data_IF_725780573300
#
_entry.id   IF_725780573300
#
_cell.length_a   1.000
_cell.length_b   1.000
_cell.length_c   1.000
_cell.angle_alpha   90.00
_cell.angle_beta   90.00
_cell.angle_gamma   90.00
#
_symmetry.space_group_name_H-M   'P 1'
#
loop_
_entity.id
_entity.type
_entity.pdbx_description
1 polymer ?
#
# COMPACT_ATOMS: atom_id res chain seq x y z
N UNK A 1 -3.61 -17.04 20.65
CA UNK A 1 -4.52 -15.87 19.85
C UNK A 1 -3.86 -14.86 18.69
N UNK A 2 -3.05 -15.28 17.83
CA UNK A 2 -2.54 -14.62 16.85
C UNK A 2 -2.98 -14.19 15.74
N UNK A 3 -4.28 -13.18 16.11
CA UNK A 3 -5.04 -12.90 14.73
C UNK A 3 -4.95 -11.09 14.60
N UNK A 4 -4.74 -10.93 13.73
CA UNK A 4 -4.66 -9.41 13.44
C UNK A 4 -2.61 -9.13 12.88
N UNK A 5 -2.47 -9.27 11.72
CA UNK A 5 -1.18 -9.21 11.22
C UNK A 5 -1.36 -8.95 9.66
N UNK A 6 -1.98 -9.41 9.18
CA UNK A 6 -1.79 -9.57 7.62
C UNK A 6 -1.99 -7.81 7.55
N UNK A 7 -2.59 -7.14 7.73
CA UNK A 7 -2.15 -5.16 7.56
C UNK A 7 -1.73 -4.84 7.85
N UNK A 8 -0.77 -5.37 9.09
CA UNK A 8 0.08 -4.54 9.89
C UNK A 8 1.63 -5.44 9.31
N UNK A 9 1.52 -6.69 8.53
CA UNK A 9 2.68 -6.60 7.96
C UNK A 9 3.24 -5.90 6.41
N UNK A 10 2.37 -5.41 5.78
CA UNK A 10 2.67 -3.97 5.12
C UNK A 10 3.10 -3.29 5.12
N UNK A 11 3.13 -2.87 6.51
CA UNK A 11 3.68 -1.85 7.12
C UNK A 11 4.70 -1.80 8.11
N UNK A 12 5.24 -2.94 8.58
CA UNK A 12 6.06 -3.67 9.43
C UNK A 12 7.34 -3.50 8.32
N UNK A 13 7.46 -4.05 7.43
CA UNK A 13 8.18 -4.70 6.47
C UNK A 13 9.64 -3.18 6.19
N UNK A 14 9.38 -2.06 6.24
CA UNK A 14 9.57 -1.14 5.94
C UNK A 14 10.59 -0.08 6.71
N UNK A 15 10.24 -0.62 7.84
CA UNK A 15 11.01 0.25 9.53
C UNK A 15 11.76 -0.87 10.19
N UNK A 16 12.10 -2.12 9.41
CA UNK A 16 12.75 -2.61 10.35
C UNK A 16 14.66 -3.00 10.41
N UNK A 17 15.18 -2.21 9.02
CA UNK A 17 16.28 -2.39 8.71
C UNK A 17 17.75 -0.97 9.26
N UNK A 18 16.84 0.10 9.80
CA UNK A 18 17.49 1.05 10.09
C UNK A 18 17.23 1.78 11.63
N UNK A 19 17.35 1.27 13.12
CA UNK A 19 18.20 2.44 13.55
C UNK A 19 17.85 1.51 14.94
N UNK A 20 18.99 0.74 15.15
CA UNK A 20 19.54 0.13 16.55
C UNK A 20 21.13 0.77 16.72
N UNK A 21 21.41 1.49 16.74
CA UNK A 21 23.06 2.22 17.13
C UNK A 21 22.28 1.94 19.29
N UNK A 22 22.14 1.19 19.57
CA UNK A 22 22.28 1.26 21.22
C UNK A 22 23.80 0.40 21.39
N UNK A 23 24.85 1.40 22.27
CA UNK A 23 25.84 1.01 22.21
C UNK A 23 25.79 -0.04 23.65
N UNK A 24 26.34 -1.36 22.86
CA UNK A 24 26.26 -2.63 23.42
C UNK A 24 27.72 -3.11 23.60
N UNK A 25 28.57 -3.12 24.63
CA UNK A 25 29.96 -3.66 24.51
C UNK A 25 29.45 -5.05 24.21
N UNK A 26 30.30 -5.61 23.25
CA UNK A 26 30.00 -6.90 22.82
C UNK A 26 31.29 -8.25 23.25
N UNK A 27 31.23 -8.78 24.23
CA UNK A 27 32.36 -10.01 24.64
C UNK A 27 32.74 -10.97 23.18
N UNK A 28 33.85 -11.00 23.20
CA UNK A 28 34.42 -11.22 21.65
C UNK A 28 34.12 -13.35 22.02
N UNK A 29 33.27 -13.74 21.02
CA UNK A 29 33.41 -15.09 20.88
C UNK A 29 34.13 -15.93 19.88
N UNK A 30 35.07 -15.97 19.86
CA UNK A 30 36.00 -16.27 18.74
C UNK A 30 35.10 -18.27 18.51
N UNK A 31 35.32 -18.07 17.05
CA UNK A 31 34.39 -19.25 16.56
C UNK A 31 35.49 -19.29 15.44
N UNK A 32 37.00 -20.08 14.91
CA UNK A 32 36.84 -20.48 13.82
C UNK A 32 36.03 -21.33 13.25
N UNK A 33 36.22 -21.06 11.47
CA UNK A 33 35.70 -22.03 10.72
C UNK A 33 36.58 -21.97 9.65
N UNK A 34 37.32 -23.32 9.45
CA UNK A 34 38.37 -23.36 8.48
C UNK A 34 37.95 -23.28 6.88
N UNK A 35 38.89 -23.04 5.87
CA UNK A 35 38.71 -22.79 5.02
C UNK A 35 38.82 -23.82 4.10
N UNK A 36 37.92 -24.12 2.99
CA UNK A 36 37.55 -25.00 2.48
C UNK A 36 38.14 -24.57 1.02
N UNK A 37 38.82 -24.09 -0.05
CA UNK A 37 38.58 -23.87 -1.34
C UNK A 37 38.33 -25.26 -2.31
N UNK A 38 37.53 -25.26 -3.33
CA UNK A 38 37.71 -26.06 -4.23
C UNK A 38 37.73 -25.40 -5.64
N UNK A 39 38.13 -25.55 -6.56
CA UNK A 39 37.85 -24.65 -7.79
C UNK A 39 37.74 -25.23 -9.20
N UNK A 40 37.20 -24.75 -10.86
CA UNK A 40 37.04 -25.27 -11.86
C UNK A 40 35.26 -25.73 -12.21
N UNK A 41 35.03 -24.91 -12.96
CA UNK A 41 35.21 -25.72 -14.65
C UNK A 41 34.47 -24.85 -15.67
N UNK A 42 34.72 -23.62 -16.39
CA UNK A 42 33.85 -23.05 -17.58
C UNK A 42 33.30 -24.59 -18.44
N UNK A 43 32.31 -24.36 -19.10
CA UNK A 43 32.61 -24.33 -20.69
C UNK A 43 32.07 -22.71 -21.47
N UNK A 44 32.01 -22.35 -22.46
CA UNK A 44 31.68 -21.57 -23.45
C UNK A 44 30.42 -22.35 -23.73
N UNK A 45 29.48 -21.18 -24.75
CA UNK A 45 28.75 -21.74 -25.22
C UNK A 45 28.52 -20.52 -26.53
N UNK A 46 28.15 -20.42 -27.54
CA UNK A 46 28.74 -19.28 -28.98
C UNK A 46 27.05 -18.52 -28.97
N UNK A 47 27.78 -17.77 -30.20
CA UNK A 47 26.88 -17.05 -30.80
C UNK A 47 25.42 -17.14 -31.55
N UNK A 48 24.63 -15.92 -31.64
CA UNK A 48 24.33 -15.50 -32.97
C UNK A 48 22.60 -15.00 -32.72
N UNK A 49 22.58 -14.10 -33.72
CA UNK A 49 20.94 -13.57 -34.34
C UNK A 49 20.31 -12.94 -33.26
N UNK A 50 19.85 -11.48 -33.94
CA UNK A 50 19.28 -11.26 -34.53
C UNK A 50 17.67 -11.29 -34.54
N UNK A 51 17.02 -9.60 -34.22
CA UNK A 51 15.94 -9.43 -34.55
C UNK A 51 15.21 -7.90 -33.81
N UNK A 52 15.46 -7.22 -34.19
CA UNK A 52 14.77 -6.26 -34.97
C UNK A 52 13.39 -6.32 -34.76
N UNK A 53 12.91 -5.49 -34.27
CA UNK A 53 11.05 -5.13 -34.40
C UNK A 53 11.00 -3.83 -34.17
N UNK A 54 10.88 -2.58 -34.68
CA UNK A 54 10.15 -1.65 -34.23
C UNK A 54 8.49 -1.94 -34.53
N UNK A 55 7.67 -1.39 -33.12
CA UNK A 55 6.01 -0.66 -33.66
C UNK A 55 6.17 0.57 -33.79
N UNK A 56 5.30 1.13 -35.05
CA UNK A 56 5.81 2.15 -35.81
C UNK A 56 4.72 3.30 -34.73
N UNK A 57 4.78 4.20 -34.98
CA UNK A 57 3.54 5.38 -34.70
C UNK A 57 2.26 5.58 -35.41
N UNK A 58 1.37 5.38 -34.45
CA UNK A 58 0.34 6.16 -35.17
C UNK A 58 -0.76 6.88 -34.58
N UNK A 59 -0.34 8.19 -34.95
CA UNK A 59 -0.82 9.80 -34.73
C UNK A 59 -2.31 9.54 -34.82
N UNK A 60 -3.20 9.50 -33.73
CA UNK A 60 -4.41 10.25 -34.04
C UNK A 60 -4.35 11.39 -33.64
N UNK A 61 -4.88 12.48 -33.91
CA UNK A 61 -5.42 13.66 -33.71
C UNK A 61 -6.99 13.46 -33.39
N UNK A 62 -7.38 14.41 -32.35
CA UNK A 62 -8.85 14.33 -32.28
C UNK A 62 -9.04 15.53 -31.01
N UNK A 63 -9.21 16.81 -32.00
CA UNK A 63 -9.67 18.45 -31.61
C UNK A 63 -11.23 18.53 -31.52
N UNK A 64 -11.70 18.50 -29.96
CA UNK A 64 -13.13 19.06 -29.99
C UNK A 64 -12.80 19.98 -28.65
N UNK A 65 -12.82 21.03 -28.61
CA UNK A 65 -13.45 22.26 -28.80
C UNK A 65 -15.09 22.12 -27.89
N UNK A 66 -15.00 22.60 -26.80
CA UNK A 66 -16.64 22.96 -25.85
C UNK A 66 -16.21 23.36 -24.69
N UNK A 67 -16.09 24.51 -24.77
CA UNK A 67 -16.85 25.65 -23.55
C UNK A 67 -17.71 26.87 -23.97
N UNK A 68 -18.24 27.26 -23.22
CA UNK A 68 -18.55 27.49 -21.81
C UNK A 68 -20.21 27.25 -21.52
N UNK A 69 -20.79 27.04 -20.38
CA UNK A 69 -21.86 27.69 -19.96
C UNK A 69 -21.88 28.26 -18.52
N UNK A 70 -21.87 29.48 -17.93
CA UNK A 70 -22.61 30.40 -17.11
C UNK A 70 -23.91 30.06 -16.77
N UNK A 71 -24.15 30.08 -15.61
CA UNK A 71 -25.55 30.45 -14.81
C UNK A 71 -26.11 29.50 -13.69
N UNK A 72 -25.98 30.51 -12.33
CA UNK A 72 -26.36 31.37 -11.78
C UNK A 72 -26.51 31.95 -10.43
N UNK A 73 -26.69 32.73 -10.04
CA UNK A 73 -26.54 32.62 -8.17
C UNK A 73 -28.14 32.86 -8.04
N UNK A 74 -28.21 32.25 -6.69
CA UNK A 74 -29.80 32.40 -5.85
C UNK A 74 -28.81 31.93 -4.09
N UNK A 75 -28.85 33.41 -3.47
CA UNK A 75 -29.82 34.25 -3.17
C UNK A 75 -30.38 33.71 -1.84
N UNK A 76 -30.36 34.31 -0.59
CA UNK A 76 -31.27 34.38 0.19
C UNK A 76 -31.89 32.82 1.54
N UNK A 77 -31.59 33.14 2.58
CA UNK A 77 -31.32 33.98 3.54
C UNK A 77 -32.12 33.64 5.25
N UNK A 78 -31.31 33.89 5.95
CA UNK A 78 -32.61 33.88 7.75
C UNK A 78 -32.33 32.49 8.63
N UNK A 79 -32.14 32.86 9.39
CA UNK A 79 -32.87 33.75 10.53
C UNK A 79 -32.46 32.97 11.90
N UNK A 80 -31.77 33.83 12.82
CA UNK A 80 -31.90 33.75 14.41
C UNK A 80 -31.11 32.85 15.14
N UNK A 81 -30.43 33.43 16.11
CA UNK A 81 -29.83 32.65 17.71
C UNK A 81 -31.25 31.92 18.28
N UNK A 82 -31.18 31.31 19.16
CA UNK A 82 -31.51 30.78 19.89
C UNK A 82 -30.08 30.01 20.90
N UNK A 83 -30.25 30.70 22.40
CA UNK A 83 -29.20 30.27 23.43
C UNK A 83 -30.42 29.57 24.13
N UNK A 84 -29.48 28.09 24.31
CA UNK A 84 -29.95 27.46 24.98
C UNK A 84 -28.92 26.55 25.88
N UNK A 85 -28.25 26.99 27.07
CA UNK A 85 -27.96 26.02 28.00
C UNK A 85 -28.64 24.62 28.94
N UNK A 86 -28.52 24.02 28.92
CA UNK A 86 -28.58 23.01 30.07
C UNK A 86 -26.83 22.51 30.10
N UNK A 87 -26.97 22.17 31.28
CA UNK A 87 -26.80 21.34 32.58
C UNK A 87 -25.47 19.91 32.04
N UNK A 88 -25.05 20.28 33.17
CA UNK A 88 -23.79 19.10 33.59
C UNK A 88 -23.87 18.09 33.83
N UNK A 89 -24.24 17.23 32.87
CA UNK A 89 -24.68 15.41 33.31
C UNK A 89 -23.72 15.01 33.40
N UNK A 90 -22.52 14.83 33.84
CA UNK A 90 -21.70 13.82 33.92
C UNK A 90 -21.83 12.74 34.02
N UNK A 91 -22.18 12.22 32.74
CA UNK A 91 -22.29 10.42 32.93
C UNK A 91 -20.90 10.44 32.17
N UNK A 92 -20.08 9.60 32.36
CA UNK A 92 -18.83 8.54 31.91
C UNK A 92 -19.51 7.63 31.54
N UNK A 93 -20.09 7.84 30.30
CA UNK A 93 -20.64 6.73 29.28
C UNK A 93 -19.37 6.42 28.84
N UNK A 94 -19.03 5.25 29.73
CA UNK A 94 -17.84 4.08 28.85
C UNK A 94 -18.17 3.51 27.47
N UNK A 95 -17.66 4.29 26.95
CA UNK A 95 -17.93 3.97 25.33
C UNK A 95 -17.53 3.28 24.65
N UNK A 96 -17.77 1.66 25.34
CA UNK A 96 -17.91 1.04 24.64
C UNK A 96 -17.95 1.16 23.12
N UNK A 97 -16.94 0.99 22.18
CA UNK A 97 -16.92 1.46 20.76
C UNK A 97 -17.50 -0.60 20.10
N UNK A 98 -18.75 -0.28 19.86
CA UNK A 98 -19.45 -1.48 19.35
C UNK A 98 -18.39 -1.66 18.03
N UNK A 99 -17.83 -3.17 18.78
CA UNK A 99 -17.12 -3.57 17.31
C UNK A 99 -18.44 -4.31 16.66
N UNK A 100 -18.24 -3.65 15.16
CA UNK A 100 -19.23 -4.23 14.28
C UNK A 100 -18.40 -5.49 13.67
N UNK A 101 -19.20 -6.63 14.04
CA UNK A 101 -19.04 -7.77 13.11
C UNK A 101 -19.63 -7.84 11.59
N UNK A 102 -18.72 -7.88 10.98
CA UNK A 102 -19.39 -8.39 9.29
C UNK A 102 -18.75 -9.36 8.88
N UNK A 103 -19.63 -9.86 8.05
CA UNK A 103 -19.94 -11.26 7.40
C UNK A 103 -21.25 -11.91 7.97
N UNK A 104 -21.35 -12.97 6.69
CA UNK A 104 -22.68 -13.98 6.53
C UNK A 104 -21.99 -15.25 7.87
N UNK A 105 -23.23 -16.10 8.30
CA UNK A 105 -22.50 -17.27 9.13
C UNK A 105 -22.44 -18.40 8.08
N UNK A 106 -22.73 -17.90 6.94
CA UNK A 106 -22.89 -19.10 5.68
C UNK A 106 -21.68 -19.74 5.50
N UNK A 107 -20.05 -19.45 5.63
CA UNK A 107 -19.31 -19.62 5.37
C UNK A 107 -18.79 -19.42 3.98
N UNK A 108 -18.98 -18.73 3.05
CA UNK A 108 -18.86 -18.82 1.37
C UNK A 108 -19.07 -17.55 0.78
N UNK A 109 -17.96 -16.78 0.19
CA UNK A 109 -17.57 -15.45 -0.26
C UNK A 109 -19.00 -16.03 -1.60
N UNK A 110 -20.12 -15.13 -1.62
CA UNK A 110 -20.65 -15.10 -3.38
C UNK A 110 -19.95 -14.99 -4.11
N UNK A 111 -20.02 -15.35 -5.57
CA UNK A 111 -19.22 -15.19 -6.46
C UNK A 111 -18.50 -13.31 -6.76
N UNK A 112 -19.52 -12.47 -6.71
CA UNK A 112 -19.37 -10.72 -6.43
C UNK A 112 -18.35 -10.75 -5.61
N UNK A 113 -18.42 -10.90 -4.12
CA UNK A 113 -17.12 -10.90 -2.87
C UNK A 113 -16.05 -11.16 -3.52
N UNK A 114 -16.38 -12.65 -4.06
CA UNK A 114 -15.28 -13.17 -4.41
C UNK A 114 -14.32 -12.48 -5.99
N UNK A 115 -15.04 -12.09 -6.60
CA UNK A 115 -14.73 -10.78 -7.57
C UNK A 115 -13.63 -10.34 -7.17
N UNK A 116 -14.23 -9.04 -6.04
CA UNK A 116 -14.26 -8.27 -5.85
C UNK A 116 -12.94 -8.43 -4.83
N UNK A 117 -13.13 -8.97 -3.67
CA UNK A 117 -11.68 -9.38 -3.29
C UNK A 117 -10.24 -10.01 -4.18
N UNK A 118 -10.36 -10.53 -4.95
CA UNK A 118 -9.43 -11.10 -5.63
C UNK A 118 -8.92 -9.81 -6.81
N UNK A 119 -9.65 -8.97 -7.00
CA UNK A 119 -9.70 -7.98 -7.66
C UNK A 119 -8.58 -6.96 -7.09
N UNK A 120 -8.81 -6.89 -5.43
CA UNK A 120 -8.41 -6.38 -4.42
C UNK A 120 -7.10 -7.19 -4.18
N UNK A 121 -6.66 -8.20 -4.01
CA UNK A 121 -5.67 -8.91 -3.67
C UNK A 121 -4.47 -8.54 -4.69
N UNK A 122 -5.41 -9.00 -6.48
CA UNK A 122 -4.21 -9.39 -6.98
C UNK A 122 -3.42 -7.92 -7.79
N UNK A 123 -4.51 -6.33 -7.25
CA UNK A 123 -4.02 -5.65 -7.37
C UNK A 123 -2.51 -5.32 -6.72
N UNK A 124 -2.49 -5.47 -5.74
CA UNK A 124 -1.03 -5.24 -4.81
C UNK A 124 -0.01 -6.40 -4.93
N UNK A 125 -0.30 -7.71 -5.89
CA UNK A 125 0.65 -8.59 -6.25
C UNK A 125 1.95 -7.85 -6.95
N UNK A 126 2.03 -7.17 -7.91
CA UNK A 126 3.33 -6.20 -8.62
C UNK A 126 3.78 -5.41 -7.11
N UNK A 127 3.10 -4.84 -6.17
CA UNK A 127 4.18 -4.42 -5.01
C UNK A 127 4.60 -5.12 -4.12
N UNK A 128 4.45 -6.22 -3.73
CA UNK A 128 4.82 -7.29 -3.17
C UNK A 128 5.97 -8.24 -3.69
N UNK A 129 6.02 -8.41 -4.93
CA UNK A 129 6.74 -9.10 -5.98
C UNK A 129 7.92 -7.92 -5.70
N UNK A 130 7.51 -6.51 -5.74
CA UNK A 130 9.20 -5.61 -6.12
C UNK A 130 9.03 -5.48 -4.57
N UNK A 131 8.50 -5.08 -3.57
CA UNK A 131 9.08 -4.88 -2.33
C UNK A 131 10.56 -5.76 -1.50
N UNK A 132 9.70 -7.65 -2.39
CA UNK A 132 10.40 -8.45 -2.14
C UNK A 132 11.96 -8.36 -2.29
N UNK A 133 11.95 -7.91 -4.30
CA UNK A 133 13.31 -7.65 -4.66
C UNK A 133 14.22 -6.65 -4.56
N UNK A 134 12.91 -5.40 -3.90
CA UNK A 134 13.77 -4.22 -3.37
C UNK A 134 14.00 -3.98 -2.18
N UNK A 135 13.92 -5.00 -1.21
CA UNK A 135 14.20 -5.25 -0.23
C UNK A 135 16.32 -5.35 -0.29
N UNK A 136 15.63 -7.10 -1.08
CA UNK A 136 17.20 -7.61 -1.10
C UNK A 136 18.06 -6.82 -2.04
N UNK A 137 17.64 -5.55 -2.44
CA UNK A 137 18.47 -4.83 -3.25
C UNK A 137 18.71 -3.37 -2.95
N UNK A 138 18.03 -2.77 -1.79
CA UNK A 138 18.33 -1.83 -0.85
C UNK A 138 19.51 -2.17 -0.28
N UNK A 139 19.33 -3.43 0.82
CA UNK A 139 20.47 -3.94 1.76
C UNK A 139 21.88 -3.99 0.69
N UNK A 140 21.48 -4.78 -0.75
CA UNK A 140 22.69 -4.91 -1.41
C UNK A 140 23.01 -3.38 -1.46
N UNK A 141 22.71 -2.08 -2.12
CA UNK A 141 22.81 -0.85 -2.17
C UNK A 141 23.57 0.15 -1.27
N UNK A 142 23.61 -0.53 -0.31
CA UNK A 142 24.11 0.11 1.09
C UNK A 142 25.72 1.20 0.62
N UNK A 143 26.57 0.73 0.10
CA UNK A 143 27.45 1.47 -0.89
C UNK A 143 27.28 2.44 -1.87
N UNK A 144 25.54 2.43 -2.17
CA UNK A 144 25.63 3.19 -3.45
C UNK A 144 24.12 3.98 -3.16
N UNK A 145 24.22 4.77 -2.45
CA UNK A 145 22.77 5.47 -1.98
C UNK A 145 21.85 6.34 -3.51
N UNK A 146 22.28 6.38 -3.93
CA UNK A 146 21.49 6.91 -5.43
C UNK A 146 20.97 5.72 -5.96
N UNK A 147 21.64 4.13 -6.33
CA UNK A 147 20.64 3.14 -6.57
C UNK A 147 19.44 2.97 -5.32
N UNK A 148 20.11 3.55 -3.92
CA UNK A 148 18.88 3.01 -3.19
C UNK A 148 18.04 3.94 -3.42
N UNK A 149 17.78 5.39 -3.02
CA UNK A 149 17.08 6.13 -3.76
C UNK A 149 15.96 5.52 -4.63
N UNK A 150 16.43 5.40 -5.82
CA UNK A 150 15.97 5.07 -7.65
C UNK A 150 15.36 3.43 -6.65
N UNK A 151 15.88 2.21 -6.06
CA UNK A 151 15.05 1.46 -5.93
C UNK A 151 13.49 1.71 -4.88
N UNK A 152 13.80 2.90 -4.03
CA UNK A 152 12.62 3.61 -3.06
C UNK A 152 11.62 4.25 -4.02
N UNK A 153 12.35 5.38 -4.93
CA UNK A 153 11.50 6.35 -5.85
C UNK A 153 10.72 4.88 -6.76
N UNK A 154 11.07 3.92 -7.37
CA UNK A 154 10.37 2.65 -7.89
C UNK A 154 9.26 1.91 -6.98
N UNK A 155 9.61 1.80 -5.89
CA UNK A 155 8.86 1.11 -5.09
C UNK A 155 7.90 1.99 -4.71
N UNK A 156 7.63 3.52 -4.59
CA UNK A 156 6.47 4.23 -4.37
C UNK A 156 5.86 4.81 -5.60
N UNK A 157 6.52 4.60 -6.59
CA UNK A 157 5.76 4.62 -7.62
C UNK A 157 4.76 3.76 -8.07
N UNK A 158 5.30 3.08 -8.00
CA UNK A 158 4.62 1.29 -8.10
C UNK A 158 3.70 1.33 -7.05
N UNK A 159 3.41 1.53 -6.03
CA UNK A 159 2.42 1.42 -4.52
C UNK A 159 1.84 2.28 -5.28
N UNK A 160 1.85 3.92 -5.58
CA UNK A 160 0.87 4.88 -6.07
C UNK A 160 0.00 4.50 -7.21
N UNK A 161 0.91 3.19 -8.19
CA UNK A 161 0.15 3.15 -9.68
C UNK A 161 -1.12 2.31 -8.88
N UNK A 162 -0.24 1.18 -8.16
CA UNK A 162 -0.93 0.01 -7.88
C UNK A 162 -2.39 0.55 -6.93
N UNK A 163 -2.02 1.43 -6.51
CA UNK A 163 -3.41 1.88 -5.70
C UNK A 163 -4.26 2.49 -6.35
N UNK A 164 -4.02 3.52 -7.05
CA UNK A 164 -5.28 4.18 -8.23
C UNK A 164 -5.53 3.52 -9.11
N UNK A 165 -4.72 1.79 -9.59
CA UNK A 165 -5.15 1.10 -10.70
C UNK A 165 -6.37 -0.17 -10.25
N UNK A 166 -5.74 -0.27 -8.73
CA UNK A 166 -6.62 -1.36 -8.20
C UNK A 166 -8.26 -0.99 -7.38
N UNK A 167 -8.19 0.56 -7.01
CA UNK A 167 -9.46 1.45 -6.65
C UNK A 167 -10.65 1.54 -8.27
N UNK A 168 -9.88 2.32 -9.07
CA UNK A 168 -10.16 2.33 -10.41
C UNK A 168 -11.08 0.70 -10.81
N UNK A 169 -10.28 -0.44 -10.79
CA UNK A 169 -11.11 -1.37 -11.01
C UNK A 169 -12.07 -2.45 -10.31
N UNK A 170 -11.86 -1.94 -9.14
CA UNK A 170 -12.92 -2.08 -7.77
C UNK A 170 -13.98 -1.33 -7.71
N UNK A 171 -13.97 -0.41 -8.50
CA UNK A 171 -15.24 0.81 -8.68
C UNK A 171 -16.25 0.55 -9.61
N UNK A 172 -16.06 -0.43 -10.67
CA UNK A 172 -16.51 -1.26 -11.99
C UNK A 172 -16.99 -2.60 -11.54
N UNK A 173 -16.62 -2.74 -10.40
CA UNK A 173 -17.07 -4.13 -9.48
C UNK A 173 -18.42 -4.30 -8.61
N UNK A 174 -19.10 -5.01 -8.35
CA UNK A 174 -20.16 -5.02 -7.85
C UNK A 174 -19.42 -5.09 -5.95
N UNK A 175 -19.81 -4.28 -4.96
CA UNK A 175 -19.21 -4.36 -3.95
C UNK A 175 -19.30 -5.75 -2.92
N UNK A 176 -18.79 -6.22 -2.21
CA UNK A 176 -19.23 -7.33 -1.40
C UNK A 176 -20.57 -7.11 -0.46
N UNK A 177 -21.44 -8.44 -0.96
CA UNK A 177 -23.33 -8.70 -0.55
C UNK A 177 -23.01 -8.43 1.17
N UNK A 178 -22.17 -9.40 1.64
CA UNK A 178 -22.33 -9.04 2.98
C UNK A 178 -22.52 -8.18 3.70
N UNK A 179 -22.84 -8.26 5.42
CA UNK A 179 -23.55 -7.18 5.98
C UNK A 179 -22.24 -6.24 6.51
N UNK A 180 -22.90 -4.79 5.93
CA UNK A 180 -21.60 -3.59 5.88
C UNK A 180 -20.44 -3.63 4.46
N UNK A 181 -20.77 -4.73 3.75
CA UNK A 181 -20.27 -4.85 2.25
C UNK A 181 -20.00 -3.65 1.55
N UNK A 182 -21.29 -2.83 0.85
CA UNK A 182 -21.05 -1.42 0.69
C UNK A 182 -20.31 -0.33 1.22
N UNK A 183 -20.37 -0.06 2.10
CA UNK A 183 -19.49 0.70 3.28
C UNK A 183 -18.24 0.74 2.80
N UNK A 184 -17.89 -0.98 3.53
CA UNK A 184 -16.47 -1.45 3.82
C UNK A 184 -16.01 -1.21 1.82
N UNK A 185 -16.40 -1.54 0.96
CA UNK A 185 -16.08 -1.45 0.08
C UNK A 185 -15.72 -0.03 -0.63
N UNK A 186 -16.90 0.67 -0.69
CA UNK A 186 -16.78 2.50 -0.87
C UNK A 186 -15.30 3.05 0.12
N UNK A 187 -15.27 2.58 1.25
CA UNK A 187 -14.50 3.32 2.09
C UNK A 187 -13.28 2.79 1.68
N UNK A 188 -13.04 1.25 1.33
CA UNK A 188 -11.39 0.61 0.74
C UNK A 188 -10.64 1.88 -0.96
N UNK A 189 -12.08 1.81 -1.40
CA UNK A 189 -11.84 2.58 -2.92
C UNK A 189 -11.44 3.85 -2.89
N UNK A 190 -12.37 4.75 -1.85
CA UNK A 190 -11.61 6.31 -1.54
C UNK A 190 -10.26 6.50 -1.22
N UNK A 191 -10.11 5.24 -0.13
CA UNK A 191 -9.18 5.41 0.55
C UNK A 191 -7.45 4.88 -0.38
N UNK A 192 -7.62 3.89 -1.58
CA UNK A 192 -7.24 3.78 -2.59
C UNK A 192 -6.95 4.93 -3.24
N UNK A 193 -7.87 5.29 -3.57
CA UNK A 193 -8.06 7.06 -4.64
C UNK A 193 -7.45 8.17 -4.32
N UNK A 194 -7.34 8.01 -2.48
CA UNK A 194 -6.78 8.82 -2.23
C UNK A 194 -4.84 8.75 -1.68
N UNK A 195 -4.69 7.61 -1.64
CA UNK A 195 -3.12 7.27 -1.03
C UNK A 195 -2.55 6.90 -2.27
N UNK A 196 -3.06 6.11 -3.59
CA UNK A 196 -2.25 6.59 -4.85
C UNK A 196 -1.62 7.91 -5.39
N UNK A 197 -2.00 8.89 -5.33
CA UNK A 197 -1.89 10.13 -5.90
C UNK A 197 -0.24 10.47 -4.81
N UNK A 198 -0.78 10.19 -3.74
CA UNK A 198 -0.07 10.70 -2.18
C UNK A 198 1.40 9.69 -2.27
N UNK A 199 1.46 8.37 -2.54
CA UNK A 199 2.72 7.77 -3.25
C UNK A 199 3.23 8.42 -4.16
N UNK A 200 2.73 8.48 -5.30
CA UNK A 200 3.15 9.07 -6.30
C UNK A 200 3.94 10.64 -6.39
N UNK A 201 3.19 11.00 -5.55
CA UNK A 201 3.42 12.33 -5.31
C UNK A 201 4.58 12.55 -4.48
N UNK A 202 4.86 11.45 -3.24
CA UNK A 202 6.07 11.21 -2.69
C UNK A 202 7.30 11.09 -2.91
N UNK A 203 7.07 9.89 -3.80
CA UNK A 203 8.05 9.29 -4.82
C UNK A 203 8.93 10.30 -5.93
N UNK A 204 8.26 11.15 -6.33
CA UNK A 204 8.55 12.56 -6.96
C UNK A 204 9.60 13.35 -5.93
N UNK A 205 9.25 13.89 -4.71
CA UNK A 205 9.38 14.42 -3.86
C UNK A 205 11.04 13.81 -3.04
N UNK A 206 11.18 12.06 -3.38
CA UNK A 206 12.54 11.64 -3.12
C UNK A 206 13.34 11.72 -4.04
N UNK A 207 12.83 11.58 -5.30
CA UNK A 207 13.73 11.67 -6.57
C UNK A 207 14.34 12.96 -6.89
N UNK A 208 13.86 13.89 -5.93
CA UNK A 208 14.13 15.44 -6.92
C UNK A 208 15.62 15.57 -5.75
N UNK A 209 15.73 14.64 -4.46
CA UNK A 209 16.83 15.47 -3.42
C UNK A 209 18.17 14.57 -4.26
N UNK A 210 19.41 15.07 -4.12
CA UNK A 210 20.26 14.92 -4.35
C UNK A 210 20.88 14.46 -2.99
N UNK A 211 20.90 12.87 -2.94
CA UNK A 211 20.87 12.41 -2.48
C UNK A 211 22.36 12.04 -1.69
N UNK A 212 23.38 12.41 -2.89
CA UNK A 212 24.92 12.82 -2.79
C UNK A 212 25.74 13.91 -2.35
N UNK A 213 24.42 14.68 -2.13
CA UNK A 213 25.30 15.88 -1.36
C UNK A 213 23.95 16.79 -0.32
N UNK A 214 23.02 15.82 -0.33
CA UNK A 214 22.00 16.08 1.08
C UNK A 214 21.09 15.01 1.35
N UNK A 215 22.36 13.94 1.65
CA UNK A 215 21.56 12.77 2.44
C UNK A 215 20.88 13.08 3.92
N UNK A 216 20.71 13.83 4.61
CA UNK A 216 19.93 14.26 5.56
C UNK A 216 18.43 14.61 5.06
N UNK A 217 18.41 15.37 3.89
CA UNK A 217 17.18 15.77 3.53
C UNK A 217 16.37 14.63 2.94
N UNK A 218 17.11 13.30 2.59
CA UNK A 218 16.49 12.46 1.63
C UNK A 218 16.06 11.19 3.20
N UNK A 219 16.77 11.39 4.63
CA UNK A 219 16.34 10.64 5.61
C UNK A 219 14.44 11.54 6.15
N UNK A 220 15.06 12.82 6.51
CA UNK A 220 13.82 13.19 6.59
C UNK A 220 12.80 13.80 6.02
N UNK A 221 13.06 13.09 4.45
CA UNK A 221 11.59 13.21 3.75
C UNK A 221 11.08 11.76 3.85
N UNK A 222 12.13 10.88 4.41
CA UNK A 222 11.72 9.49 4.06
C UNK A 222 10.73 9.16 5.56
N UNK A 223 11.02 10.34 7.05
CA UNK A 223 10.39 10.24 8.19
C UNK A 223 9.29 10.86 7.65
N UNK A 224 8.97 12.01 7.06
CA UNK A 224 7.63 12.45 6.69
C UNK A 224 6.75 11.45 5.77
N UNK A 225 7.28 10.79 5.54
CA UNK A 225 6.66 9.61 4.83
C UNK A 225 5.63 9.02 4.92
N UNK A 226 6.44 8.51 6.12
CA UNK A 226 5.22 7.69 7.28
C UNK A 226 4.36 7.86 7.84
N UNK A 227 4.48 9.47 8.03
CA UNK A 227 3.04 10.14 8.74
C UNK A 227 2.35 10.72 7.77
N UNK A 228 2.86 10.68 6.56
CA UNK A 228 1.90 10.62 5.04
C UNK A 228 1.04 9.70 4.63
N UNK A 229 1.83 8.48 5.08
CA UNK A 229 1.28 7.21 4.89
C UNK A 229 -0.23 6.74 6.07
N UNK A 230 0.41 7.13 7.04
CA UNK A 230 -0.35 6.79 8.19
C UNK A 230 -1.27 7.51 8.12
N UNK A 231 -1.64 8.83 7.54
CA UNK A 231 -2.79 10.08 7.18
C UNK A 231 -3.60 8.92 6.19
N UNK A 232 -3.03 8.90 4.58
CA UNK A 232 -3.44 8.75 3.88
C UNK A 232 -4.74 7.48 3.73
N UNK A 233 -3.47 6.45 4.48
CA UNK A 233 -3.93 5.29 4.55
C UNK A 233 -4.86 4.78 6.18
N UNK A 234 -5.15 6.50 6.49
CA UNK A 234 -6.02 6.36 7.89
C UNK A 234 -7.40 6.15 7.84
N UNK A 235 -8.28 5.69 6.56
CA UNK A 235 -9.31 5.40 6.47
C UNK A 235 -9.54 3.98 6.27
N UNK A 236 -8.35 3.34 5.79
CA UNK A 236 -8.35 1.82 6.01
C UNK A 236 -7.71 1.30 7.31
N UNK A 237 -6.68 1.67 8.26
CA UNK A 237 -7.21 1.68 9.80
C UNK A 237 -8.36 1.99 10.62
N UNK A 238 -9.61 2.72 10.17
CA UNK A 238 -10.77 2.48 10.73
C UNK A 238 -11.31 1.40 10.37
N UNK A 239 -11.04 0.71 8.70
CA UNK A 239 -11.88 -0.66 9.08
C UNK A 239 -11.20 -1.63 9.40
N UNK A 240 -9.78 -1.64 10.00
CA UNK A 240 -9.06 -2.57 11.21
C UNK A 240 -10.14 -2.89 12.14
N UNK A 241 -10.66 -2.06 12.74
CA UNK A 241 -11.77 -2.08 13.64
C UNK A 241 -12.93 -2.72 13.21
N UNK A 242 -13.52 -2.88 11.92
CA UNK A 242 -14.85 -3.92 11.46
C UNK A 242 -13.68 -5.21 11.63
N UNK A 243 -14.03 -6.16 12.29
CA UNK A 243 -14.33 -7.63 12.24
C UNK A 243 -14.35 -8.50 11.59
N UNK A 244 -14.02 -9.15 10.82
CA UNK A 244 -14.91 -10.24 9.42
C UNK A 244 -14.39 -11.18 10.67
N UNK A 245 -15.88 -11.86 10.08
CA UNK A 245 -16.36 -13.51 10.42
C UNK A 245 -14.81 -14.11 10.72
N UNK A 246 -14.40 -15.08 11.48
CA UNK A 246 -13.45 -16.27 10.97
C UNK A 246 -13.97 -16.77 9.57
N UNK A 247 -15.38 -17.45 9.43
CA UNK A 247 -15.74 -17.45 8.06
C UNK A 247 -15.45 -16.66 7.19
N UNK A 248 -15.36 -15.52 7.23
CA UNK A 248 -14.93 -14.30 6.33
C UNK A 248 -13.64 -14.50 5.62
N UNK A 249 -12.67 -14.13 6.87
CA UNK A 249 -11.56 -14.25 6.65
C UNK A 249 -10.79 -15.60 6.17
N UNK A 250 -11.49 -17.16 6.46
CA UNK A 250 -11.01 -17.94 6.20
C UNK A 250 -11.26 -17.90 4.60
N UNK A 251 -12.63 -17.79 4.33
CA UNK A 251 -12.82 -17.64 2.47
C UNK A 251 -12.11 -16.58 1.50
N UNK A 252 -11.75 -15.16 2.60
CA UNK A 252 -10.51 -14.18 1.82
C UNK A 252 -9.07 -14.96 1.65
N UNK A 253 -8.65 -15.93 2.98
CA UNK A 253 -7.56 -16.60 2.58
C UNK A 253 -7.51 -17.49 1.33
N UNK A 254 -8.54 -17.93 1.45
CA UNK A 254 -8.93 -19.42 -0.08
C UNK A 254 -8.56 -18.91 -1.43
N UNK A 255 -9.11 -17.45 -1.54
CA UNK A 255 -8.66 -16.95 -2.44
C UNK A 255 -7.61 -16.90 -3.50
N UNK A 256 -7.18 -17.33 -4.50
CA UNK A 256 -6.00 -17.53 -5.10
C UNK A 256 -5.00 -16.44 -5.29
N UNK A 257 -5.77 -15.23 -5.55
CA UNK A 257 -4.46 -13.78 -5.58
C UNK A 257 -4.34 -13.64 -4.36
N UNK A 258 -5.35 -13.78 -3.20
CA UNK A 258 -5.02 -13.48 -2.08
C UNK A 258 -4.28 -14.52 -1.42
N UNK A 259 -4.01 -15.85 -1.87
CA UNK A 259 -3.23 -16.99 -1.17
C UNK A 259 -1.60 -16.46 -2.08
N UNK A 260 -1.41 -16.31 -2.54
CA UNK A 260 -0.07 -15.52 -3.48
C UNK A 260 0.38 -14.01 -2.79
N UNK A 261 -0.51 -13.49 -2.29
CA UNK A 261 0.05 -12.27 -1.60
C UNK A 261 0.61 -12.62 -0.40
N UNK A 262 -0.65 -13.31 0.29
CA UNK A 262 0.11 -14.19 1.49
C UNK A 262 1.78 -14.47 1.94
N UNK A 263 1.60 -15.52 0.69
CA UNK A 263 3.30 -16.24 0.30
C UNK A 263 4.09 -15.28 0.11
N UNK A 264 4.06 -14.29 -0.87
CA UNK A 264 4.69 -13.27 -1.13
C UNK A 264 4.90 -12.40 0.33
N UNK A 265 4.36 -12.05 1.17
CA UNK A 265 4.43 -11.61 1.92
C UNK A 265 5.04 -12.02 3.40
N UNK A 266 5.37 -13.25 3.15
CA UNK A 266 6.11 -14.24 4.29
C UNK A 266 4.98 -14.86 5.27
N UNK A 267 3.67 -14.95 5.03
CA UNK A 267 2.76 -15.33 5.56
C UNK A 267 2.23 -17.25 5.69
#
# INVERSE_FOLDING_TARGET
MKRISLMAALGAAVLLAGCSSTSGTATANTSASTASSAASSAPAVASSASQSSAPSSEAASSAASGAPVSSGPATSGSTAASAASPSSGQDTSSSKTATTTVGDSSGSLDAASAAWFSTFCGGFTPVVTLAQSAGSSIAAQATNPAKAQAAIVDLYQTFGRSFTDTAAKLKDLAPPTFNGGPAFASKVVTALQTAGPVFTANAAKLKAIDVTKDPSSFSTALSGLSTTMTTALGPLQDLGSLKLTPQTQAAFEALPACAKLKTASGG
#
